data_IF_161613423553
#
_entry.id   IF_161613423553
#
_cell.length_a   1.000
_cell.length_b   1.000
_cell.length_c   1.000
_cell.angle_alpha   90.00
_cell.angle_beta   90.00
_cell.angle_gamma   90.00
#
_symmetry.space_group_name_H-M   'P 1'
#
loop_
_entity.id
_entity.type
_entity.pdbx_description
1 polymer ?
#
# COMPACT_ATOMS: atom_id res chain seq x y z
N UNK A 1 63.08 31.03 35.25
CA UNK A 1 64.00 30.00 34.60
C UNK A 1 63.00 29.57 33.67
N UNK A 2 63.35 29.89 32.10
CA UNK A 2 64.33 29.83 31.29
C UNK A 2 64.75 28.49 30.67
N UNK A 3 64.47 28.52 29.54
CA UNK A 3 64.88 28.02 28.65
C UNK A 3 63.87 27.21 27.82
N UNK A 4 63.85 28.01 26.50
CA UNK A 4 64.35 28.69 25.32
C UNK A 4 64.00 27.22 24.48
N UNK A 5 64.01 28.16 23.09
CA UNK A 5 64.13 27.22 21.43
C UNK A 5 63.62 28.08 20.96
N UNK A 6 62.93 29.34 19.77
CA UNK A 6 63.91 29.54 18.80
C UNK A 6 63.74 28.71 17.78
N UNK A 7 63.10 29.50 16.21
CA UNK A 7 63.71 30.52 15.84
C UNK A 7 62.83 30.64 14.26
N UNK A 8 63.03 32.07 13.82
CA UNK A 8 63.14 32.57 12.48
C UNK A 8 62.23 32.12 11.46
N UNK A 9 61.44 33.36 11.17
CA UNK A 9 61.73 34.41 10.07
C UNK A 9 61.09 33.76 8.56
N UNK A 10 60.49 34.87 8.06
CA UNK A 10 60.70 35.85 7.64
C UNK A 10 59.19 36.55 6.56
N UNK A 11 58.90 37.99 6.71
CA UNK A 11 58.35 38.42 5.41
C UNK A 11 58.72 38.22 4.23
N UNK A 12 57.66 38.56 3.18
CA UNK A 12 57.18 39.95 3.16
C UNK A 12 56.55 39.80 1.75
N UNK A 13 55.82 40.34 1.54
CA UNK A 13 54.90 41.56 0.30
C UNK A 13 54.69 40.67 -1.47
N UNK A 14 53.04 40.98 -1.57
CA UNK A 14 52.73 41.80 -2.50
C UNK A 14 53.29 41.32 -4.01
N UNK A 15 52.33 40.89 -5.00
CA UNK A 15 52.31 41.89 -6.04
C UNK A 15 51.50 40.94 -7.57
N UNK A 16 50.00 41.69 -7.84
CA UNK A 16 49.09 41.04 -8.54
C UNK A 16 49.62 40.45 -10.12
N UNK A 17 48.51 39.40 -10.71
CA UNK A 17 48.50 39.43 -11.86
C UNK A 17 49.11 39.40 -13.19
N UNK A 18 48.75 38.87 -14.49
CA UNK A 18 47.93 38.62 -15.06
C UNK A 18 47.37 37.32 -16.01
N UNK A 19 46.38 37.31 -16.63
CA UNK A 19 45.85 35.92 -17.29
C UNK A 19 46.97 35.72 -18.46
N UNK A 20 46.89 33.79 -18.77
CA UNK A 20 46.25 33.78 -20.60
C UNK A 20 46.13 32.08 -20.30
N UNK A 21 44.76 31.87 -21.12
CA UNK A 21 44.67 30.60 -21.86
C UNK A 21 45.83 29.24 -22.00
N UNK A 22 44.81 28.04 -21.89
CA UNK A 22 45.24 27.12 -22.59
C UNK A 22 44.18 25.97 -22.65
N UNK A 23 43.80 25.97 -23.39
CA UNK A 23 43.55 24.52 -24.67
C UNK A 23 43.06 23.52 -23.97
N UNK A 24 41.93 23.02 -24.35
CA UNK A 24 41.56 21.37 -24.09
C UNK A 24 42.19 20.12 -24.85
N UNK A 25 42.11 19.29 -24.44
CA UNK A 25 41.79 18.14 -25.60
C UNK A 25 40.42 17.35 -25.13
N UNK A 26 39.80 17.08 -25.73
CA UNK A 26 38.64 16.66 -25.73
C UNK A 26 38.46 15.17 -25.43
N UNK A 27 38.16 14.63 -24.51
CA UNK A 27 37.95 12.65 -24.71
C UNK A 27 36.05 12.64 -24.95
N UNK A 28 35.88 12.33 -26.04
CA UNK A 28 35.20 11.42 -26.45
C UNK A 28 33.92 10.95 -26.10
N UNK A 29 32.86 11.18 -26.53
CA UNK A 29 31.31 11.18 -26.19
C UNK A 29 31.79 9.01 -26.41
N UNK A 30 31.34 7.80 -25.52
CA UNK A 30 30.87 6.92 -25.42
C UNK A 30 29.11 6.92 -25.19
N UNK A 31 28.61 6.99 -26.20
CA UNK A 31 27.02 6.72 -25.92
C UNK A 31 27.19 5.58 -24.96
N UNK A 32 26.17 5.29 -23.75
CA UNK A 32 26.07 3.82 -23.29
C UNK A 32 24.67 3.65 -24.22
N UNK A 33 24.71 2.80 -24.74
CA UNK A 33 23.50 2.02 -25.39
C UNK A 33 22.49 1.83 -24.34
N UNK A 34 21.24 2.53 -24.44
CA UNK A 34 20.38 2.27 -23.93
C UNK A 34 19.26 1.88 -24.43
N UNK A 35 19.63 -0.11 -23.88
CA UNK A 35 18.83 -1.15 -24.13
C UNK A 35 17.30 -0.60 -24.05
N UNK A 36 16.11 -0.63 -24.79
CA UNK A 36 14.99 -0.44 -24.29
C UNK A 36 14.69 -2.11 -23.65
N UNK A 37 14.47 -1.68 -22.71
CA UNK A 37 13.68 -2.82 -21.23
C UNK A 37 12.42 -2.84 -21.99
N UNK A 38 11.23 -4.10 -22.69
CA UNK A 38 10.14 -4.15 -22.79
C UNK A 38 9.49 -4.15 -21.25
N UNK A 39 9.09 -2.67 -21.51
CA UNK A 39 7.62 -2.20 -21.10
C UNK A 39 6.40 -3.02 -20.95
N UNK A 40 5.98 -4.18 -20.73
CA UNK A 40 5.03 -4.67 -20.61
C UNK A 40 3.98 -3.80 -19.94
N UNK A 41 3.11 -2.90 -20.83
CA UNK A 41 2.17 -2.39 -20.25
C UNK A 41 0.73 -2.93 -19.87
N UNK A 42 0.96 -3.77 -18.28
CA UNK A 42 -0.30 -4.08 -17.88
C UNK A 42 -1.66 -2.99 -17.03
N UNK A 43 -2.55 -2.64 -17.36
CA UNK A 43 -3.47 -2.52 -17.03
C UNK A 43 -3.34 -2.46 -15.48
N UNK A 44 -3.69 -1.06 -14.75
CA UNK A 44 -3.84 -1.41 -12.93
C UNK A 44 -4.69 -2.37 -12.83
N UNK A 45 -4.51 -2.90 -11.77
CA UNK A 45 -5.29 -4.54 -11.25
C UNK A 45 -5.96 -3.69 -10.57
N UNK A 46 -7.87 -4.00 -9.88
CA UNK A 46 -8.16 -3.65 -8.67
C UNK A 46 -7.61 -4.58 -7.29
N UNK A 47 -7.93 -4.18 -6.65
CA UNK A 47 -7.66 -4.68 -5.00
C UNK A 47 -8.73 -5.77 -5.25
N UNK A 48 -8.51 -6.94 -4.96
CA UNK A 48 -9.21 -7.98 -5.06
C UNK A 48 -9.48 -8.95 -3.89
N UNK A 49 -10.46 -9.35 -3.06
CA UNK A 49 -10.26 -10.45 -2.44
C UNK A 49 -9.65 -11.65 -3.10
N UNK A 50 -8.68 -12.49 -2.28
CA UNK A 50 -7.65 -13.75 -2.62
C UNK A 50 -8.31 -14.68 -2.15
N UNK A 51 -8.69 -15.64 -2.95
CA UNK A 51 -9.09 -17.12 -2.84
C UNK A 51 -7.98 -17.44 -2.33
N UNK A 52 -8.02 -18.39 -1.43
CA UNK A 52 -6.44 -19.07 -0.73
C UNK A 52 -7.15 -20.38 -0.11
N UNK A 53 -6.22 -21.28 -0.21
CA UNK A 53 -6.23 -23.30 0.21
C UNK A 53 -6.03 -22.80 1.94
N UNK A 54 -6.43 -24.19 2.44
CA UNK A 54 -5.36 -23.84 4.47
C UNK A 54 -4.44 -25.48 3.75
N UNK A 55 -3.65 -25.48 4.37
CA UNK A 55 -2.76 -26.25 3.88
C UNK A 55 -2.13 -27.15 5.48
N UNK A 56 -2.20 -26.11 6.25
CA UNK A 56 -1.68 -26.64 7.54
C UNK A 56 -2.92 -25.86 8.55
N UNK A 57 -3.27 -26.34 9.36
CA UNK A 57 -4.18 -25.61 10.44
C UNK A 57 -3.70 -26.24 12.38
N UNK A 58 -2.25 -26.20 12.10
CA UNK A 58 -1.97 -27.15 13.47
C UNK A 58 -2.30 -28.64 13.84
N UNK A 59 -3.00 -28.91 14.24
CA UNK A 59 -3.39 -30.28 14.91
C UNK A 59 -4.50 -30.39 14.07
N UNK A 60 -5.50 -29.59 13.75
CA UNK A 60 -6.66 -30.32 13.15
C UNK A 60 -6.49 -30.24 11.55
N UNK A 61 -8.00 -30.69 11.05
CA UNK A 61 -8.20 -31.02 9.90
C UNK A 61 -8.28 -29.24 8.94
N UNK A 62 -7.27 -29.18 7.95
CA UNK A 62 -7.07 -28.35 6.76
C UNK A 62 -8.39 -28.14 6.45
N UNK A 63 -9.37 -29.06 5.83
CA UNK A 63 -10.53 -28.70 5.26
C UNK A 63 -11.68 -28.23 6.31
N UNK A 64 -12.02 -28.44 6.87
CA UNK A 64 -12.85 -28.32 8.33
C UNK A 64 -12.25 -26.74 8.98
N UNK A 65 -11.09 -26.51 8.88
CA UNK A 65 -10.93 -25.22 9.06
C UNK A 65 -11.04 -24.35 7.95
N UNK A 66 -11.20 -24.70 6.88
CA UNK A 66 -11.59 -24.10 6.14
C UNK A 66 -12.61 -23.83 5.37
N UNK A 67 -13.42 -24.55 5.56
CA UNK A 67 -14.94 -24.41 5.65
C UNK A 67 -15.50 -23.51 6.51
N UNK A 68 -15.01 -23.24 8.28
CA UNK A 68 -15.55 -23.05 8.83
C UNK A 68 -15.12 -21.49 8.99
N UNK A 69 -14.18 -21.21 8.36
CA UNK A 69 -13.61 -19.49 7.98
C UNK A 69 -14.46 -18.96 7.18
N UNK A 70 -14.94 -19.94 5.81
CA UNK A 70 -15.61 -19.21 5.00
C UNK A 70 -17.33 -19.38 5.14
N UNK A 71 -17.95 -20.43 5.69
CA UNK A 71 -19.44 -19.97 6.31
C UNK A 71 -19.56 -19.15 7.13
N UNK A 72 -18.88 -18.27 7.69
CA UNK A 72 -18.99 -17.29 9.14
C UNK A 72 -19.32 -18.17 10.36
N UNK A 73 -19.42 -19.07 10.28
CA UNK A 73 -19.81 -20.12 11.80
C UNK A 73 -18.42 -20.00 12.38
N UNK A 74 -17.20 -19.89 12.19
CA UNK A 74 -16.27 -19.29 12.66
C UNK A 74 -15.65 -20.79 13.11
N UNK A 75 -14.36 -20.18 13.52
CA UNK A 75 -13.55 -21.35 14.21
C UNK A 75 -13.08 -21.41 15.05
N UNK A 76 -12.90 -22.40 15.98
CA UNK A 76 -12.56 -22.73 17.67
C UNK A 76 -11.30 -23.78 17.48
N UNK A 77 -10.50 -23.44 18.36
CA UNK A 77 -8.96 -24.66 18.09
C UNK A 77 -9.72 -25.60 19.06
N UNK A 78 -9.06 -26.83 19.43
CA UNK A 78 -8.81 -27.75 20.21
C UNK A 78 -8.34 -27.09 21.59
N UNK A 79 -8.86 -27.69 22.70
CA UNK A 79 -8.63 -27.48 24.16
C UNK A 79 -7.44 -27.44 24.49
N UNK A 80 -6.52 -28.32 23.57
CA UNK A 80 -4.95 -28.93 24.20
C UNK A 80 -4.58 -28.98 22.61
N UNK A 81 -4.35 -27.64 21.82
CA UNK A 81 -4.01 -27.45 20.97
C UNK A 81 -2.32 -26.97 21.53
N UNK A 82 -0.93 -27.19 21.14
CA UNK A 82 0.07 -27.02 21.39
C UNK A 82 0.24 -25.46 20.77
N UNK A 83 0.72 -24.34 21.81
CA UNK A 83 1.12 -23.01 21.27
C UNK A 83 2.76 -22.64 21.13
N UNK A 84 3.40 -21.93 20.24
CA UNK A 84 2.27 -21.22 19.03
C UNK A 84 1.88 -22.26 17.66
N UNK A 85 0.52 -22.15 17.48
CA UNK A 85 -0.14 -23.12 16.12
C UNK A 85 -0.18 -22.09 15.04
N UNK A 86 0.31 -22.96 14.84
CA UNK A 86 0.82 -22.99 13.25
C UNK A 86 -0.33 -23.05 11.83
N UNK A 87 -0.41 -21.82 10.93
CA UNK A 87 -1.22 -22.04 10.24
C UNK A 87 -0.90 -21.52 8.64
N UNK A 88 -1.02 -22.18 7.89
CA UNK A 88 -0.28 -21.99 6.22
C UNK A 88 -1.02 -22.55 5.16
N UNK A 89 -1.30 -21.10 4.52
CA UNK A 89 -2.53 -20.78 3.67
C UNK A 89 -1.86 -21.00 2.28
N UNK A 90 -2.16 -21.26 1.44
CA UNK A 90 -1.73 -21.18 -0.30
C UNK A 90 -2.53 -20.44 -1.06
N UNK A 91 -2.35 -19.33 -1.32
CA UNK A 91 -3.21 -18.93 -2.90
C UNK A 91 -2.77 -19.78 -4.33
N UNK A 92 -4.04 -19.91 -4.98
CA UNK A 92 -3.97 -20.67 -6.05
C UNK A 92 -3.11 -19.93 -6.83
N UNK A 93 -2.62 -18.94 -7.34
CA UNK A 93 -1.57 -18.50 -7.85
C UNK A 93 -0.68 -17.11 -7.07
N UNK A 94 0.62 -17.08 -7.34
CA UNK A 94 1.31 -15.89 -6.71
C UNK A 94 0.46 -14.66 -7.08
N UNK A 95 0.72 -13.70 -5.99
CA UNK A 95 -0.38 -12.48 -6.31
C UNK A 95 0.57 -11.44 -5.61
N UNK A 96 0.54 -9.90 -5.62
CA UNK A 96 0.86 -9.27 -4.59
C UNK A 96 -0.52 -8.93 -3.57
N UNK A 97 -0.33 -9.31 -2.04
CA UNK A 97 -0.55 -9.29 -1.23
C UNK A 97 -0.83 -8.04 -0.36
N UNK A 98 -1.85 -7.38 -0.10
CA UNK A 98 -1.88 -6.16 -0.22
C UNK A 98 -1.92 -5.44 1.40
N UNK A 99 -3.45 -6.25 1.64
CA UNK A 99 -3.58 -6.72 3.31
C UNK A 99 -4.51 -7.87 3.59
N UNK A 100 -4.09 -8.08 4.56
CA UNK A 100 -4.91 -9.19 5.31
C UNK A 100 -5.83 -8.94 6.64
N UNK A 101 -7.19 -9.19 6.69
CA UNK A 101 -7.70 -8.78 7.75
C UNK A 101 -8.30 -10.22 8.57
N UNK A 102 -8.32 -10.00 9.82
CA UNK A 102 -8.39 -11.09 10.46
C UNK A 102 -9.75 -11.01 11.76
N UNK A 103 -10.62 -11.53 11.30
CA UNK A 103 -12.03 -10.72 12.54
C UNK A 103 -11.85 -12.34 13.49
N UNK A 104 -11.33 -11.64 14.97
CA UNK A 104 -11.46 -12.98 16.13
C UNK A 104 -12.77 -12.86 16.99
N UNK A 105 -12.83 -13.58 18.10
CA UNK A 105 -14.24 -13.72 19.25
C UNK A 105 -13.37 -13.40 20.47
N UNK A 106 -13.80 -12.12 20.56
CA UNK A 106 -13.28 -11.64 21.87
C UNK A 106 -12.61 -12.30 23.27
N UNK A 107 -13.81 -13.46 23.65
CA UNK A 107 -13.47 -14.67 24.87
C UNK A 107 -11.90 -15.55 24.73
N UNK A 108 -11.92 -15.93 23.27
CA UNK A 108 -10.64 -16.88 23.15
C UNK A 108 -9.60 -16.41 21.97
N UNK A 109 -9.30 -14.36 21.72
CA UNK A 109 -8.38 -13.88 21.09
C UNK A 109 -7.11 -14.43 21.02
N UNK A 110 -6.59 -14.70 20.19
CA UNK A 110 -5.13 -14.72 20.27
C UNK A 110 -4.35 -13.61 20.80
N UNK A 111 -3.18 -13.55 21.39
CA UNK A 111 -2.72 -12.45 21.92
C UNK A 111 -1.81 -11.76 20.68
N UNK A 112 -1.38 -12.48 19.97
CA UNK A 112 -0.15 -12.50 19.02
C UNK A 112 -0.37 -13.31 17.52
N UNK A 113 -0.52 -12.50 16.51
CA UNK A 113 -0.32 -13.22 15.54
C UNK A 113 0.53 -13.02 14.60
N UNK A 114 1.65 -13.45 14.19
CA UNK A 114 2.58 -13.26 13.33
C UNK A 114 2.64 -13.28 12.36
N UNK A 115 2.84 -12.86 10.95
CA UNK A 115 2.21 -12.54 9.47
C UNK A 115 3.51 -12.62 8.71
N UNK A 116 3.98 -14.35 8.16
CA UNK A 116 4.98 -13.86 7.16
C UNK A 116 4.44 -14.23 5.83
N UNK A 117 5.32 -13.94 4.75
CA UNK A 117 4.93 -14.07 3.45
C UNK A 117 5.64 -15.04 2.46
N UNK A 118 5.60 -15.99 2.50
CA UNK A 118 6.12 -17.39 1.40
C UNK A 118 6.53 -16.43 0.44
N UNK A 119 7.75 -16.68 -0.63
CA UNK A 119 7.69 -16.75 -1.97
C UNK A 119 8.78 -17.34 -2.65
N UNK A 120 8.69 -17.51 -4.24
CA UNK A 120 9.57 -18.47 -4.35
C UNK A 120 10.47 -17.78 -5.57
N UNK A 121 12.05 -17.65 -5.44
CA UNK A 121 13.28 -16.98 -6.10
C UNK A 121 12.61 -16.47 -7.48
N UNK A 122 11.91 -17.24 -7.98
CA UNK A 122 11.40 -17.24 -9.50
C UNK A 122 9.63 -16.52 -9.70
N UNK A 123 9.20 -16.36 -8.85
CA UNK A 123 7.73 -15.99 -8.92
C UNK A 123 6.94 -17.16 -9.31
N UNK A 124 7.53 -18.47 -9.56
CA UNK A 124 6.75 -19.42 -10.55
C UNK A 124 5.72 -19.71 -9.58
N UNK A 125 4.29 -20.00 -10.61
CA UNK A 125 3.26 -20.32 -9.51
C UNK A 125 3.01 -21.78 -9.60
N UNK A 126 3.31 -22.37 -8.25
CA UNK A 126 3.65 -23.69 -7.89
C UNK A 126 2.19 -24.04 -6.66
N UNK A 127 2.05 -25.51 -7.31
CA UNK A 127 0.75 -25.96 -6.62
C UNK A 127 0.91 -25.83 -4.70
N UNK A 128 -0.20 -25.15 -3.78
CA UNK A 128 -0.60 -24.81 -2.86
C UNK A 128 -0.60 -26.28 -2.21
N UNK A 129 0.57 -27.17 -1.75
CA UNK A 129 0.56 -28.23 -1.02
C UNK A 129 1.76 -27.78 0.27
N UNK A 130 1.88 -29.30 0.90
CA UNK A 130 3.04 -28.92 2.18
C UNK A 130 4.39 -29.04 1.61
N UNK A 131 4.75 -30.08 0.75
CA UNK A 131 6.17 -29.76 0.25
C UNK A 131 6.64 -28.39 -0.26
N UNK A 132 5.71 -27.98 -0.94
CA UNK A 132 5.66 -26.34 -1.57
C UNK A 132 5.99 -25.45 -0.67
N UNK A 133 4.79 -25.31 0.21
CA UNK A 133 4.80 -24.62 1.55
C UNK A 133 6.05 -24.64 2.20
N UNK A 134 7.08 -25.91 2.55
CA UNK A 134 8.07 -25.53 3.57
C UNK A 134 9.13 -25.56 2.90
N UNK A 135 9.11 -25.79 1.31
CA UNK A 135 10.60 -24.76 0.66
C UNK A 135 10.56 -23.55 0.32
N UNK A 136 9.35 -22.71 0.42
CA UNK A 136 9.34 -21.35 0.26
C UNK A 136 10.07 -20.19 1.27
N UNK A 137 10.53 -19.59 0.78
CA UNK A 137 11.65 -18.52 1.27
C UNK A 137 10.34 -17.08 2.25
N UNK A 138 10.37 -17.64 3.67
CA UNK A 138 9.49 -16.97 4.53
C UNK A 138 10.20 -15.87 4.87
N UNK A 139 9.43 -14.40 4.34
CA UNK A 139 9.42 -12.86 5.19
C UNK A 139 8.71 -12.64 6.10
N UNK A 140 8.64 -12.15 7.22
CA UNK A 140 7.87 -11.63 8.49
C UNK A 140 7.68 -10.23 7.89
N UNK A 141 6.34 -9.68 7.57
CA UNK A 141 5.88 -8.96 7.48
C UNK A 141 5.18 -8.25 8.32
N UNK A 142 4.62 -8.73 9.94
CA UNK A 142 3.92 -7.81 10.54
C UNK A 142 3.66 -8.73 11.63
N UNK A 143 3.18 -8.21 12.80
CA UNK A 143 2.42 -8.62 13.84
C UNK A 143 1.48 -7.99 14.50
N UNK A 144 0.18 -8.82 14.47
CA UNK A 144 -1.35 -8.39 14.88
C UNK A 144 -1.12 -8.69 16.22
N UNK A 145 -1.48 -7.47 17.36
CA UNK A 145 -1.95 -7.71 19.06
C UNK A 145 -3.19 -7.41 19.15
N UNK A 146 -3.74 -8.24 19.98
CA UNK A 146 -5.35 -8.22 20.56
C UNK A 146 -5.01 -8.19 21.85
N UNK A 147 -5.32 -6.74 22.30
CA UNK A 147 -5.51 -6.34 23.41
C UNK A 147 -6.37 -7.09 23.89
N UNK A 148 -6.14 -7.08 25.67
CA UNK A 148 -7.63 -7.35 26.49
C UNK A 148 -8.95 -6.53 26.48
N UNK A 149 -9.61 -6.96 26.03
CA UNK A 149 -10.87 -5.85 26.11
C UNK A 149 -11.73 -5.41 27.43
N UNK A 150 -12.22 -4.67 27.74
CA UNK A 150 -13.16 -4.60 28.94
C UNK A 150 -14.49 -5.23 28.97
N UNK A 151 -15.29 -5.83 29.97
CA UNK A 151 -16.44 -6.60 29.56
C UNK A 151 -17.73 -5.51 29.60
N UNK A 152 -17.45 -4.14 29.12
CA UNK A 152 -18.69 -3.60 28.47
C UNK A 152 -17.97 -3.04 26.35
N UNK A 153 -16.94 -3.49 25.53
CA UNK A 153 -16.86 -3.56 24.71
C UNK A 153 -17.38 -4.58 23.75
N UNK A 154 -17.49 -4.55 22.18
CA UNK A 154 -18.02 -4.97 21.49
C UNK A 154 -16.81 -6.37 21.35
N UNK A 155 -17.59 -7.21 21.16
CA UNK A 155 -17.46 -8.86 21.55
C UNK A 155 -16.37 -9.60 20.08
N UNK A 156 -16.39 -8.74 19.01
CA UNK A 156 -15.68 -9.21 18.14
C UNK A 156 -14.31 -7.61 17.57
N UNK A 157 -13.23 -8.60 17.91
CA UNK A 157 -12.52 -7.28 17.45
C UNK A 157 -11.56 -8.05 15.88
N UNK A 158 -11.98 -6.97 15.25
CA UNK A 158 -11.21 -7.13 13.75
C UNK A 158 -9.82 -6.28 13.42
N UNK A 159 -8.46 -7.05 13.26
CA UNK A 159 -7.54 -6.30 13.05
C UNK A 159 -7.18 -6.67 11.72
N UNK A 160 -6.35 -5.56 11.09
CA UNK A 160 -6.23 -5.32 9.95
C UNK A 160 -4.76 -5.22 9.57
N UNK A 161 -3.70 -5.87 8.95
CA UNK A 161 -2.43 -5.51 8.58
C UNK A 161 -2.15 -5.00 7.48
N UNK A 162 -1.19 -4.28 6.65
CA UNK A 162 -1.11 -3.97 5.77
C UNK A 162 0.32 -4.11 5.40
N UNK A 163 0.86 -5.15 4.44
CA UNK A 163 1.49 -6.06 4.06
C UNK A 163 2.24 -5.95 2.23
N UNK A 164 1.57 -5.23 1.54
CA UNK A 164 2.26 -4.89 0.25
C UNK A 164 3.56 -5.96 0.14
N UNK A 165 3.66 -6.88 -0.48
CA UNK A 165 4.26 -8.06 -0.51
C UNK A 165 3.82 -9.27 -1.07
N UNK A 166 4.84 -9.46 -2.13
CA UNK A 166 4.28 -10.50 -3.42
C UNK A 166 4.69 -11.86 -2.58
N UNK A 167 3.77 -12.61 -2.93
CA UNK A 167 4.05 -14.28 -2.40
C UNK A 167 2.95 -15.09 -2.76
N UNK A 168 2.96 -16.12 -2.57
CA UNK A 168 1.61 -17.71 -2.65
C UNK A 168 1.56 -18.05 -1.54
N UNK A 169 2.42 -17.82 -0.35
CA UNK A 169 1.81 -18.40 0.72
C UNK A 169 2.27 -17.61 2.03
N UNK A 170 1.00 -18.10 3.24
CA UNK A 170 0.80 -16.85 3.95
C UNK A 170 1.29 -18.13 5.26
N UNK A 171 2.19 -17.61 6.26
CA UNK A 171 2.27 -18.41 7.49
C UNK A 171 1.65 -17.37 8.26
N UNK A 172 0.47 -17.96 8.89
CA UNK A 172 0.46 -17.51 10.39
C UNK A 172 0.74 -17.98 11.46
N UNK A 173 1.34 -17.33 12.34
CA UNK A 173 1.66 -18.44 13.83
C UNK A 173 1.29 -17.26 14.81
N UNK A 174 -0.24 -18.17 15.74
CA UNK A 174 -1.12 -17.65 16.58
C UNK A 174 -0.14 -17.83 17.70
N UNK A 175 0.11 -16.88 18.93
CA UNK A 175 0.20 -17.49 20.31
C UNK A 175 -0.87 -17.51 20.97
N UNK A 176 -0.37 -18.14 22.27
CA UNK A 176 -1.67 -18.24 23.77
C UNK A 176 -2.58 -17.11 23.59
N UNK A 177 -3.86 -17.58 23.55
CA UNK A 177 -4.89 -17.08 24.24
C UNK A 177 -4.80 -15.81 25.35
N UNK A 178 -5.00 -14.96 25.24
CA UNK A 178 -4.95 -13.82 26.49
C UNK A 178 -6.14 -13.84 27.77
N UNK A 179 -5.95 -14.92 27.86
CA UNK A 179 -7.53 -15.35 28.60
C UNK A 179 -6.92 -15.19 30.24
N UNK A 180 -7.95 -14.66 31.02
CA UNK A 180 -7.82 -14.79 32.47
C UNK A 180 -8.31 -16.15 33.61
N UNK A 181 -9.20 -16.92 32.37
CA UNK A 181 -9.20 -18.40 32.77
C UNK A 181 -7.98 -19.21 32.32
N UNK A 182 -7.50 -19.90 33.03
CA UNK A 182 -6.01 -20.77 32.47
C UNK A 182 -6.85 -22.24 32.05
N UNK A 183 -8.41 -22.35 32.10
CA UNK A 183 -9.18 -23.68 31.84
C UNK A 183 -9.62 -23.43 30.30
N UNK A 184 -8.82 -22.32 29.52
CA UNK A 184 -9.85 -22.05 28.01
C UNK A 184 -8.36 -21.77 27.31
N UNK A 185 -7.69 -23.00 27.38
CA UNK A 185 -6.32 -23.10 26.01
C UNK A 185 -6.96 -23.11 24.72
N UNK A 186 -7.92 -22.48 24.21
CA UNK A 186 -8.64 -22.43 22.46
C UNK A 186 -8.67 -21.15 22.15
N UNK A 187 -8.14 -20.95 20.68
CA UNK A 187 -8.29 -19.96 19.99
C UNK A 187 -9.46 -19.83 19.32
N UNK A 188 -10.08 -18.59 19.24
CA UNK A 188 -11.47 -18.33 18.34
C UNK A 188 -11.01 -17.54 17.03
N UNK A 189 -10.94 -18.11 15.88
CA UNK A 189 -11.30 -17.13 14.65
C UNK A 189 -12.41 -16.90 13.99
N UNK A 190 -13.42 -15.76 13.56
CA UNK A 190 -14.19 -15.76 13.30
C UNK A 190 -13.89 -15.52 11.65
N UNK A 191 -13.40 -15.21 10.99
CA UNK A 191 -13.17 -14.71 9.69
C UNK A 191 -11.52 -14.29 9.59
N UNK A 192 -10.85 -15.02 8.18
CA UNK A 192 -10.27 -14.34 7.81
C UNK A 192 -10.30 -13.89 6.20
N UNK A 193 -9.58 -12.99 5.55
CA UNK A 193 -9.78 -11.88 4.39
C UNK A 193 -8.66 -11.49 4.09
N UNK A 194 -8.00 -12.14 2.85
CA UNK A 194 -7.28 -11.44 2.14
C UNK A 194 -6.96 -10.70 0.45
N UNK A 195 -6.44 -9.85 0.65
CA UNK A 195 -7.29 -9.03 -0.33
C UNK A 195 -5.41 -8.42 -0.94
N UNK A 196 -5.94 -8.44 -2.15
CA UNK A 196 -4.27 -7.95 -3.33
C UNK A 196 -4.72 -8.14 -4.72
N UNK A 197 -3.84 -8.15 -5.19
CA UNK A 197 -3.88 -7.57 -6.84
C UNK A 197 -3.14 -9.20 -7.76
N UNK A 198 -4.84 -9.78 -7.98
CA UNK A 198 -4.62 -10.81 -8.99
C UNK A 198 -3.35 -10.47 -10.46
N UNK A 199 -2.43 -10.97 -10.78
CA UNK A 199 -1.38 -10.58 -11.82
C UNK A 199 -1.94 -11.61 -12.73
N UNK A 200 -1.86 -10.82 -13.63
CA UNK A 200 -2.28 -11.83 -15.45
C UNK A 200 -1.11 -12.48 -15.42
N UNK A 201 -1.09 -13.64 -14.74
CA UNK A 201 0.28 -14.94 -14.94
C UNK A 201 -0.14 -15.41 -16.86
N UNK A 202 0.92 -14.51 -17.81
CA UNK A 202 1.40 -15.44 -18.60
C UNK A 202 2.25 -16.10 -18.87
N UNK A 203 2.00 -17.49 -19.01
CA UNK A 203 2.78 -18.54 -19.12
C UNK A 203 3.72 -18.43 -20.32
N UNK A 204 4.77 -18.76 -19.19
CA UNK A 204 5.99 -18.46 -20.49
C UNK A 204 5.77 -19.53 -21.70
N UNK A 205 5.16 -18.85 -22.62
CA UNK A 205 5.51 -19.37 -24.19
C UNK A 205 6.45 -21.02 -23.88
N UNK A 206 6.66 -21.39 -23.96
CA UNK A 206 7.16 -23.23 -24.69
C UNK A 206 7.25 -22.85 -26.00
N UNK A 207 8.11 -22.97 -26.30
CA UNK A 207 8.53 -22.74 -28.18
C UNK A 207 8.42 -24.69 -28.65
N UNK A 208 7.00 -24.70 -28.50
CA UNK A 208 6.91 -26.06 -29.11
C UNK A 208 6.10 -26.05 -30.19
N UNK A 209 7.01 -26.52 -31.31
CA UNK A 209 6.27 -26.22 -32.38
C UNK A 209 5.19 -26.67 -33.07
N UNK A 210 4.20 -26.21 -33.82
CA UNK A 210 3.28 -26.72 -34.44
C UNK A 210 3.17 -27.81 -35.23
N UNK A 211 2.49 -28.79 -35.57
CA UNK A 211 1.17 -28.57 -36.59
C UNK A 211 0.00 -28.87 -36.56
N UNK A 212 -1.34 -28.24 -37.25
CA UNK A 212 -2.78 -28.25 -38.19
C UNK A 212 -3.66 -29.42 -37.42
N UNK A 213 -5.05 -29.13 -36.80
CA UNK A 213 -5.90 -28.19 -38.10
C UNK A 213 -7.00 -28.32 -37.53
N UNK A 214 -8.31 -28.07 -38.25
CA UNK A 214 -9.69 -28.32 -38.29
C UNK A 214 -10.54 -27.89 -36.98
N UNK A 215 -11.19 -26.90 -37.64
CA UNK A 215 -12.80 -26.41 -37.24
C UNK A 215 -13.76 -27.74 -37.41
N UNK A 216 -15.12 -27.74 -36.85
CA UNK A 216 -16.15 -26.65 -37.08
C UNK A 216 -17.07 -26.34 -36.07
N UNK A 217 -17.69 -25.40 -35.82
CA UNK A 217 -19.23 -24.98 -35.01
C UNK A 217 -19.71 -25.62 -34.10
N UNK A 218 -20.25 -25.03 -33.37
CA UNK A 218 -21.47 -24.43 -32.52
C UNK A 218 -22.10 -23.61 -32.35
N UNK A 219 -23.04 -22.55 -32.75
CA UNK A 219 -23.30 -21.98 -32.11
C UNK A 219 -23.93 -21.88 -30.14
N UNK A 220 -24.28 -20.73 -29.73
CA UNK A 220 -25.57 -20.12 -28.99
C UNK A 220 -25.23 -18.41 -28.06
N UNK A 221 -26.13 -18.18 -28.66
CA UNK A 221 -26.47 -16.81 -28.09
C UNK A 221 -26.38 -16.90 -26.96
N UNK A 222 -26.61 -15.95 -25.76
CA UNK A 222 -27.62 -15.28 -25.15
C UNK A 222 -27.22 -13.63 -25.23
N UNK A 223 -28.51 -12.75 -25.81
CA UNK A 223 -29.47 -12.13 -24.62
C UNK A 223 -29.33 -10.67 -24.31
N UNK A 224 -29.59 -9.77 -24.43
CA UNK A 224 -29.32 -8.77 -24.16
C UNK A 224 -30.58 -8.53 -23.16
N UNK A 225 -30.31 -8.30 -21.96
CA UNK A 225 -31.39 -7.38 -21.33
C UNK A 225 -30.51 -6.31 -20.71
N UNK A 226 -31.41 -5.25 -21.17
CA UNK A 226 -31.16 -3.48 -20.41
C UNK A 226 -31.18 -3.96 -18.58
N UNK A 227 -30.01 -3.68 -17.75
CA UNK A 227 -30.51 -2.97 -16.37
C UNK A 227 -29.76 -2.01 -16.06
N UNK A 228 -30.17 -0.84 -15.73
CA UNK A 228 -30.13 0.56 -15.45
C UNK A 228 -28.46 0.87 -14.79
N UNK A 229 -27.84 1.28 -15.59
CA UNK A 229 -26.49 1.79 -15.08
C UNK A 229 -26.72 3.06 -13.67
N UNK A 230 -26.99 2.22 -12.77
CA UNK A 230 -26.96 3.15 -11.40
C UNK A 230 -25.44 3.31 -11.24
N UNK A 231 -25.12 4.53 -11.32
CA UNK A 231 -23.44 4.97 -11.26
C UNK A 231 -23.23 4.84 -9.60
N UNK A 232 -21.94 3.60 -9.57
CA UNK A 232 -21.15 3.38 -8.64
C UNK A 232 -20.60 4.31 -8.19
N UNK A 233 -20.79 5.97 -8.28
CA UNK A 233 -20.12 6.58 -7.05
C UNK A 233 -19.81 5.98 -6.00
N UNK A 234 -18.87 5.31 -5.21
CA UNK A 234 -19.10 5.50 -3.90
C UNK A 234 -18.63 6.62 -3.60
N UNK A 235 -19.87 7.47 -3.41
CA UNK A 235 -19.70 8.28 -2.19
C UNK A 235 -19.49 8.15 -0.77
N UNK A 236 -18.12 8.48 -0.24
CA UNK A 236 -18.06 8.50 0.71
C UNK A 236 -18.54 8.97 1.69
N UNK A 237 -19.75 8.75 1.81
CA UNK A 237 -21.14 9.73 2.80
C UNK A 237 -20.81 9.51 4.31
N UNK A 238 -19.78 8.53 4.85
CA UNK A 238 -19.49 8.12 6.31
C UNK A 238 -18.24 8.30 6.91
N UNK A 239 -17.16 9.54 5.84
CA UNK A 239 -16.21 9.50 6.52
C UNK A 239 -15.61 11.07 6.31
N UNK A 240 -16.75 12.21 6.70
CA UNK A 240 -16.84 13.51 7.01
C UNK A 240 -15.72 14.05 6.09
N UNK A 241 -14.85 13.40 4.98
CA UNK A 241 -14.37 14.06 4.39
C UNK A 241 -15.06 14.21 3.16
N UNK A 242 -15.09 15.14 2.24
CA UNK A 242 -16.18 15.41 1.30
C UNK A 242 -15.23 16.60 -0.23
N UNK A 243 -15.15 15.77 -1.17
CA UNK A 243 -14.63 16.82 -1.79
C UNK A 243 -15.48 17.41 -2.96
N UNK A 244 -15.18 18.86 -3.24
CA UNK A 244 -16.48 19.51 -4.13
C UNK A 244 -15.66 20.00 -5.56
N UNK A 245 -15.96 18.98 -6.59
CA UNK A 245 -15.25 18.63 -7.87
C UNK A 245 -15.53 19.81 -8.39
N UNK A 246 -16.33 20.45 -8.40
CA UNK A 246 -16.41 22.23 -9.05
C UNK A 246 -15.47 23.19 -8.12
N UNK A 247 -14.75 22.73 -7.30
CA UNK A 247 -13.76 24.08 -6.99
C UNK A 247 -12.19 23.75 -7.34
N UNK A 248 -11.16 24.12 -6.46
CA UNK A 248 -9.83 24.10 -6.94
C UNK A 248 -9.70 22.60 -6.61
N UNK A 249 -10.30 21.98 -5.66
CA UNK A 249 -10.34 20.30 -5.85
C UNK A 249 -10.23 19.62 -7.22
N UNK A 250 -11.27 19.90 -8.35
CA UNK A 250 -11.12 19.57 -9.50
C UNK A 250 -10.38 18.93 -10.70
N UNK A 251 -8.97 19.88 -10.36
CA UNK A 251 -7.73 19.15 -10.56
C UNK A 251 -7.16 18.45 -9.48
N UNK A 252 -6.58 16.74 -9.91
CA UNK A 252 -5.88 16.74 -8.64
C UNK A 252 -4.46 17.10 -8.32
N UNK A 253 -3.62 17.41 -9.78
CA UNK A 253 -2.20 18.09 -9.56
C UNK A 253 -2.31 19.49 -8.79
N UNK A 254 -2.92 20.19 -9.83
CA UNK A 254 -3.38 21.88 -8.87
C UNK A 254 -3.92 21.65 -7.08
N UNK A 255 -4.83 20.98 -6.49
CA UNK A 255 -5.16 21.16 -5.45
C UNK A 255 -3.62 20.40 -4.55
N UNK A 256 -3.57 19.28 -5.05
CA UNK A 256 -2.18 18.28 -4.09
C UNK A 256 -0.87 19.79 -4.36
N UNK A 257 -0.33 20.76 -5.39
CA UNK A 257 0.25 21.50 -4.77
C UNK A 257 0.45 22.50 -4.15
N UNK A 258 -1.41 23.18 -4.04
CA UNK A 258 -1.84 23.88 -3.10
C UNK A 258 -1.60 23.75 -1.77
N UNK A 259 -2.23 22.41 -1.41
CA UNK A 259 -1.96 22.17 -0.13
C UNK A 259 -0.49 22.20 0.36
N UNK A 260 0.44 21.06 -0.68
CA UNK A 260 1.63 21.38 -0.29
C UNK A 260 2.31 22.39 -0.07
N UNK A 261 2.29 23.51 -0.73
CA UNK A 261 2.56 24.71 -0.91
C UNK A 261 1.75 25.47 0.88
N UNK A 262 0.54 25.37 1.57
CA UNK A 262 -0.38 25.72 2.64
C UNK A 262 0.46 24.63 3.68
N UNK A 263 0.65 23.34 3.72
CA UNK A 263 1.85 22.62 4.89
C UNK A 263 3.27 23.39 4.51
N UNK A 264 3.65 23.75 3.88
CA UNK A 264 5.18 24.19 3.64
C UNK A 264 5.25 25.51 4.45
N UNK A 265 4.04 26.54 3.80
CA UNK A 265 3.93 28.06 4.65
C UNK A 265 3.62 27.45 5.99
N UNK A 266 2.58 26.93 6.98
CA UNK A 266 2.51 26.48 8.10
C UNK A 266 3.37 25.93 8.72
N UNK A 267 4.56 24.98 8.29
CA UNK A 267 5.88 24.73 8.82
C UNK A 267 6.62 25.55 8.89
N UNK A 268 6.80 26.46 8.16
CA UNK A 268 7.61 27.84 8.74
C UNK A 268 7.01 28.46 9.60
N UNK A 269 5.99 28.64 9.67
CA UNK A 269 5.39 29.71 10.79
C UNK A 269 5.37 28.43 12.58
N UNK A 270 5.30 27.35 12.62
CA UNK A 270 5.60 26.12 13.43
C UNK A 270 7.08 26.52 14.05
N UNK A 271 7.86 26.39 12.86
CA UNK A 271 9.28 26.57 13.17
C UNK A 271 9.77 28.20 13.72
N UNK A 272 9.36 28.78 13.58
CA UNK A 272 9.06 30.59 13.84
C UNK A 272 8.57 30.93 15.37
N UNK A 273 7.45 29.78 15.66
CA UNK A 273 6.67 29.75 16.96
C UNK A 273 6.91 28.27 17.93
N UNK A 274 8.55 27.98 17.26
CA UNK A 274 9.28 26.66 18.24
C UNK A 274 8.36 25.52 18.35
N UNK A 275 6.88 25.37 17.97
CA UNK A 275 6.21 24.01 17.62
C UNK A 275 7.20 23.04 16.81
N UNK A 276 7.82 22.48 17.47
CA UNK A 276 8.86 21.40 16.69
C UNK A 276 7.94 20.23 16.07
N UNK A 277 6.51 19.92 17.07
CA UNK A 277 6.42 18.48 16.60
C UNK A 277 4.96 18.97 15.09
N UNK A 278 4.55 20.36 15.44
CA UNK A 278 3.63 20.66 14.44
C UNK A 278 4.65 20.49 12.65
N UNK A 279 5.92 21.15 12.85
CA UNK A 279 6.62 21.26 12.17
C UNK A 279 7.45 19.99 11.28
N UNK A 280 7.43 18.74 12.32
CA UNK A 280 7.22 17.59 12.03
C UNK A 280 6.39 16.81 10.77
N UNK A 281 5.36 17.01 11.57
CA UNK A 281 4.00 16.94 10.93
C UNK A 281 3.25 17.12 9.89
N UNK A 282 3.97 18.64 9.51
CA UNK A 282 3.94 19.13 8.05
C UNK A 282 4.94 18.75 7.22
N UNK A 283 5.94 18.51 7.85
CA UNK A 283 7.20 17.72 6.81
C UNK A 283 6.99 16.36 6.40
N UNK A 284 6.41 15.46 7.54
CA UNK A 284 5.99 13.95 7.08
C UNK A 284 4.95 13.95 5.62
N UNK A 285 4.32 15.52 5.53
CA UNK A 285 2.85 14.88 5.02
C UNK A 285 3.30 15.13 3.72
N UNK A 286 4.20 16.85 3.37
CA UNK A 286 4.36 17.14 1.98
C UNK A 286 5.26 16.42 1.58
N UNK A 287 6.58 15.22 2.40
CA UNK A 287 7.36 14.46 2.08
C UNK A 287 6.50 12.91 1.02
N UNK A 288 5.36 12.98 1.71
CA UNK A 288 4.13 11.62 1.38
C UNK A 288 3.67 12.34 0.52
N UNK A 289 3.24 13.93 -0.01
CA UNK A 289 2.33 14.59 -0.81
C UNK A 289 3.10 14.67 -2.59
N UNK A 290 4.24 14.41 -2.04
CA UNK A 290 5.74 14.56 -2.75
C UNK A 290 6.02 13.05 -3.52
N UNK A 291 5.76 12.49 -2.77
CA UNK A 291 5.51 10.95 -4.05
C UNK A 291 4.07 10.70 -4.58
N UNK A 292 2.95 11.11 -4.02
CA UNK A 292 1.68 11.13 -4.86
C UNK A 292 1.41 12.27 -5.71
N UNK A 293 2.28 13.31 -5.71
CA UNK A 293 2.37 14.44 -6.69
C UNK A 293 2.87 13.51 -7.89
N UNK A 294 4.50 13.11 -7.76
CA UNK A 294 5.11 12.36 -9.20
C UNK A 294 4.01 11.03 -9.42
N UNK A 295 3.32 10.37 -9.15
CA UNK A 295 1.96 9.88 -9.35
C UNK A 295 1.09 10.11 -9.82
N UNK A 296 0.64 10.96 -9.17
CA UNK A 296 -0.52 12.05 -10.43
C UNK A 296 0.41 12.80 -11.92
N UNK A 297 1.24 13.34 -11.75
CA UNK A 297 2.64 13.44 -13.08
C UNK A 297 2.74 12.20 -14.23
N UNK A 298 2.71 11.00 -13.50
CA UNK A 298 2.52 9.79 -14.25
C UNK A 298 1.68 9.35 -15.01
N UNK A 299 0.13 9.68 -14.21
CA UNK A 299 -1.41 9.56 -15.11
C UNK A 299 -1.97 10.19 -15.59
N UNK A 300 -1.09 11.66 -15.34
CA UNK A 300 -1.59 13.16 -16.16
C UNK A 300 -0.97 12.76 -17.57
N UNK A 301 0.44 12.29 -17.77
CA UNK A 301 0.96 12.11 -19.08
C UNK A 301 0.35 10.77 -19.80
N UNK A 302 0.11 9.60 -19.16
CA UNK A 302 -0.74 8.66 -19.61
C UNK A 302 -2.04 9.04 -20.24
N UNK A 303 -3.05 10.34 -19.35
CA UNK A 303 -4.59 10.45 -20.07
C UNK A 303 -3.92 11.45 -20.99
N UNK A 304 -3.16 12.23 -21.08
CA UNK A 304 -2.88 12.69 -22.20
C UNK A 304 -1.83 12.38 -23.56
N UNK A 305 -1.66 11.21 -23.93
CA UNK A 305 -1.32 10.17 -24.50
C UNK A 305 -2.43 9.58 -25.09
N UNK A 306 -3.35 9.40 -23.80
CA UNK A 306 -4.72 8.30 -24.37
C UNK A 306 -5.33 9.00 -25.27
N UNK A 307 -6.04 10.55 -24.86
CA UNK A 307 -6.55 11.81 -25.60
C UNK A 307 -5.53 12.04 -27.01
N UNK A 308 -4.66 12.33 -26.84
CA UNK A 308 -4.01 11.99 -28.70
C UNK A 308 -4.12 10.85 -28.88
N UNK A 309 -4.05 9.89 -28.67
CA UNK A 309 -4.27 8.53 -29.56
C UNK A 309 -6.15 8.41 -29.96
N UNK A 310 -6.78 9.41 -29.42
CA UNK A 310 -8.58 9.42 -29.70
C UNK A 310 -8.86 8.26 -28.52
N UNK A 311 -8.73 7.79 -27.64
CA UNK A 311 -9.19 6.88 -26.32
C UNK A 311 -9.71 7.43 -25.55
N UNK A 312 -11.08 8.10 -25.57
CA UNK A 312 -11.40 9.12 -24.78
C UNK A 312 -11.53 7.68 -23.44
N UNK A 313 -12.41 6.44 -23.19
CA UNK A 313 -12.57 5.83 -22.27
C UNK A 313 -11.41 5.65 -21.23
N UNK A 314 -10.51 5.37 -21.59
CA UNK A 314 -8.64 5.68 -21.36
C UNK A 314 -8.68 6.93 -20.58
N UNK A 315 -8.61 7.94 -21.16
CA UNK A 315 -8.58 9.20 -20.50
C UNK A 315 -9.13 9.24 -19.72
N UNK A 316 -10.47 9.19 -19.45
CA UNK A 316 -11.46 9.24 -18.04
C UNK A 316 -10.73 8.21 -17.40
N UNK A 317 -10.47 6.85 -17.73
CA UNK A 317 -9.56 5.99 -16.57
C UNK A 317 -8.66 6.51 -15.77
N UNK A 318 -8.01 7.41 -16.47
CA UNK A 318 -6.40 7.88 -15.73
C UNK A 318 -7.01 9.28 -15.20
N UNK A 319 -8.09 9.76 -15.13
CA UNK A 319 -8.52 11.10 -14.60
C UNK A 319 -9.17 10.90 -13.22
N UNK A 320 -9.74 9.84 -13.34
CA UNK A 320 -10.56 8.84 -12.06
C UNK A 320 -9.65 8.81 -11.08
N UNK A 321 -8.27 7.93 -11.71
CA UNK A 321 -7.37 7.46 -10.81
C UNK A 321 -6.43 9.08 -10.09
N UNK A 322 -6.27 9.59 -10.87
CA UNK A 322 -5.36 10.89 -10.46
C UNK A 322 -6.55 11.72 -8.89
N UNK A 323 -7.66 11.63 -9.62
CA UNK A 323 -8.76 12.15 -8.31
C UNK A 323 -8.70 11.04 -6.97
N UNK A 324 -8.63 9.72 -7.56
CA UNK A 324 -8.46 8.52 -6.41
C UNK A 324 -6.97 8.87 -6.09
N UNK A 325 -5.92 8.96 -6.22
CA UNK A 325 -4.80 9.52 -5.58
C UNK A 325 -4.38 10.73 -4.52
N UNK A 326 -5.30 11.70 -5.33
CA UNK A 326 -5.12 12.59 -4.13
C UNK A 326 -6.33 12.45 -3.52
N UNK A 327 -7.55 11.82 -3.26
CA UNK A 327 -8.26 11.56 -1.84
C UNK A 327 -7.20 10.72 -0.57
N UNK A 328 -6.88 9.49 -1.31
CA UNK A 328 -5.98 8.75 -1.05
C UNK A 328 -4.84 9.22 -0.03
N UNK A 329 -4.28 10.93 -0.63
CA UNK A 329 -3.01 11.13 0.31
C UNK A 329 -3.89 12.19 1.38
N UNK A 330 -4.66 12.72 0.81
CA UNK A 330 -5.17 13.65 1.88
C UNK A 330 -6.24 12.80 3.17
N UNK A 331 -6.17 11.88 2.97
CA UNK A 331 -6.57 10.81 4.26
C UNK A 331 -5.45 10.23 4.73
N UNK A 332 -4.39 9.62 3.94
CA UNK A 332 -3.06 8.98 4.59
C UNK A 332 -2.26 10.49 5.44
N UNK A 333 -2.04 11.44 4.59
CA UNK A 333 -1.74 12.68 5.51
C UNK A 333 -2.54 13.10 7.07
N UNK A 334 -3.63 12.92 7.07
CA UNK A 334 -4.82 13.24 7.62
C UNK A 334 -4.66 15.00 7.85
N UNK A 335 -4.78 15.29 6.58
CA UNK A 335 -4.99 16.82 6.44
C UNK A 335 -6.05 17.79 6.93
N UNK A 336 -6.91 17.26 7.60
CA UNK A 336 -7.83 17.76 8.80
C UNK A 336 -7.38 17.83 9.98
N UNK A 337 -6.31 17.17 10.21
CA UNK A 337 -5.23 17.40 11.97
C UNK A 337 -4.79 18.70 11.56
N UNK A 338 -3.89 18.90 9.77
CA UNK A 338 -3.17 19.63 9.39
C UNK A 338 -3.46 21.22 9.45
N UNK A 339 -5.18 20.82 8.86
CA UNK A 339 -5.07 22.16 8.24
C UNK A 339 -6.58 22.68 9.08
N UNK A 340 -6.90 23.97 9.29
CA UNK A 340 -8.37 24.59 9.63
C UNK A 340 -9.75 24.49 8.97
N UNK A 341 -10.62 24.38 8.94
CA UNK A 341 -11.38 24.20 8.37
C UNK A 341 -11.83 25.09 7.08
N UNK A 342 -11.57 26.72 7.43
CA UNK A 342 -11.00 28.00 6.68
C UNK A 342 -10.49 27.47 5.53
N UNK A 343 -9.14 26.62 5.77
CA UNK A 343 -7.80 26.64 4.95
C UNK A 343 -8.45 25.49 3.85
N UNK A 344 -8.66 23.94 4.45
CA UNK A 344 -9.78 23.18 3.95
C UNK A 344 -10.64 23.34 2.66
N UNK A 345 -11.24 23.97 3.31
CA UNK A 345 -13.06 24.95 2.27
C UNK A 345 -12.12 25.64 0.68
N UNK A 346 -10.91 26.77 1.15
CA UNK A 346 -10.80 27.10 0.50
C UNK A 346 -10.29 26.70 -1.13
N UNK A 347 -10.17 25.82 -0.38
CA UNK A 347 -9.21 24.45 -1.35
C UNK A 347 -9.99 23.31 -2.23
N UNK A 348 -11.40 23.70 -1.81
CA UNK A 348 -12.67 22.53 -2.23
C UNK A 348 -12.43 21.44 -1.37
N UNK A 349 -11.86 21.53 -0.39
CA UNK A 349 -11.91 20.31 0.78
C UNK A 349 -12.81 20.21 2.22
N UNK A 350 -14.36 19.61 2.19
CA UNK A 350 -14.95 19.53 3.42
C UNK A 350 -14.87 18.95 4.06
N UNK A 351 -14.25 19.26 5.48
CA UNK A 351 -14.13 18.60 6.50
C UNK A 351 -15.43 18.18 7.87
N UNK A 352 -15.60 17.08 8.04
CA UNK A 352 -16.80 17.21 9.24
C UNK A 352 -15.73 17.43 10.46
N UNK A 353 -14.45 16.81 10.26
CA UNK A 353 -13.60 16.56 11.54
C UNK A 353 -12.94 18.02 12.04
N UNK A 354 -12.34 18.87 10.89
CA UNK A 354 -11.40 19.89 11.08
C UNK A 354 -12.11 21.19 12.11
N UNK A 355 -11.49 21.53 13.29
CA UNK A 355 -11.87 22.12 14.06
C UNK A 355 -12.57 23.62 13.01
N UNK A 356 -13.80 24.43 13.75
CA UNK A 356 -13.71 25.74 13.55
C UNK A 356 -12.77 26.74 14.22
N UNK A 357 -11.63 26.72 13.90
CA UNK A 357 -10.75 27.81 14.62
C UNK A 357 -11.20 29.04 13.86
N UNK A 358 -12.04 29.59 13.76
CA UNK A 358 -12.09 30.95 13.34
C UNK A 358 -11.32 31.76 14.16
N UNK A 359 -9.88 32.56 13.81
CA UNK A 359 -9.79 33.90 14.86
C UNK A 359 -10.62 34.71 14.73
N UNK A 360 -11.91 34.35 15.65
CA UNK A 360 -12.31 35.71 15.58
C UNK A 360 -12.28 35.68 17.21
N UNK A 361 -12.30 37.25 17.74
CA UNK A 361 -12.06 37.59 19.68
C UNK A 361 -11.30 36.83 20.40
#
# INVERSE_FOLDING_TARGET
MLFDVRECATSSWLQATPLTTAIVPAWKLSSPALFPLPMSSSPATALVPLDFRVIVAGAENPKEFHSALISNDGWTSEKSSEFPLDIVLGLEKPANIYKIQIDVADENAPSEIDVQIGSYKDNQAVEPNYENASGADYIKKGVMRFTKKSAKEPLADSQLLYVDSHGQFIWLVLDEPNNRDSTRTHISLQRLKIFGYKQKYEKPREKTKAPKSSSPENQSKPKKSNASREDMRFSSEGDGLSMNNNMLAGDPLTSLRIVKKVLGDKRENALKEDKGVEASMCLRAIERMAEYEKRIEKLKSKMSEALIKGNSAMAEKHRLAMSDCRDTVFRAVHIDLLLNRSELRSIGVDSQWSSNDDPQD
#
